data_IF_335263848409
#
_entry.id   IF_335263848409
#
_cell.length_a   1.000
_cell.length_b   1.000
_cell.length_c   1.000
_cell.angle_alpha   90.00
_cell.angle_beta   90.00
_cell.angle_gamma   90.00
#
_symmetry.space_group_name_H-M   'P 1'
#
loop_
_entity.id
_entity.type
_entity.pdbx_description
1 polymer ?
#
# COMPACT_ATOMS: atom_id res chain seq x y z
N UNK A 1 2.52 -0.41 -34.99
CA UNK A 1 2.41 -2.01 -34.69
C UNK A 1 3.25 -2.15 -32.75
N UNK A 2 1.94 -2.15 -32.05
CA UNK A 2 2.23 -2.02 -30.84
C UNK A 2 2.78 -3.60 -30.05
N UNK A 3 4.01 -3.37 -30.10
CA UNK A 3 5.02 -4.74 -29.34
C UNK A 3 4.29 -4.94 -28.08
N UNK A 4 3.03 -6.28 -28.31
CA UNK A 4 2.78 -6.89 -27.05
C UNK A 4 3.80 -7.70 -26.45
N UNK A 5 4.88 -7.15 -25.19
CA UNK A 5 5.88 -7.86 -24.53
C UNK A 5 5.16 -8.74 -23.81
N UNK A 6 4.90 -10.26 -23.92
CA UNK A 6 5.00 -11.06 -22.86
C UNK A 6 5.82 -11.70 -22.04
N UNK A 7 5.91 -11.07 -20.97
CA UNK A 7 7.64 -11.61 -20.25
C UNK A 7 6.61 -12.37 -19.33
N UNK A 8 6.85 -13.85 -19.40
CA UNK A 8 6.59 -14.45 -17.78
C UNK A 8 8.36 -14.75 -17.13
N UNK A 9 8.03 -14.58 -16.01
CA UNK A 9 9.45 -14.89 -15.44
C UNK A 9 9.07 -15.81 -14.00
N UNK A 10 9.71 -17.31 -14.30
CA UNK A 10 10.29 -18.29 -13.11
C UNK A 10 10.87 -17.48 -12.06
N UNK A 11 10.65 -17.31 -11.21
CA UNK A 11 11.40 -16.51 -10.14
C UNK A 11 11.29 -18.09 -9.64
N UNK A 12 12.22 -19.18 -9.51
CA UNK A 12 12.44 -20.12 -8.91
C UNK A 12 12.94 -19.85 -7.33
N UNK A 13 12.18 -19.15 -6.45
CA UNK A 13 12.49 -19.24 -5.15
C UNK A 13 12.77 -20.88 -4.47
N UNK A 14 13.79 -21.27 -4.20
CA UNK A 14 13.56 -22.29 -3.39
C UNK A 14 13.87 -21.84 -2.16
N UNK A 15 12.89 -22.34 -1.19
CA UNK A 15 12.50 -21.98 0.22
C UNK A 15 12.61 -23.34 1.30
N UNK A 16 14.15 -23.67 0.86
CA UNK A 16 14.55 -24.66 1.67
C UNK A 16 14.31 -24.32 3.34
N UNK A 17 13.28 -25.43 3.51
CA UNK A 17 12.79 -25.27 4.96
C UNK A 17 13.43 -27.02 5.36
N UNK A 18 14.80 -27.12 6.19
CA UNK A 18 15.21 -28.59 6.10
C UNK A 18 14.69 -29.47 6.60
N UNK A 19 13.25 -29.44 7.56
CA UNK A 19 13.26 -30.23 8.65
C UNK A 19 11.25 -30.68 8.04
N UNK A 20 10.31 -29.88 6.78
CA UNK A 20 9.05 -31.00 6.91
C UNK A 20 9.07 -31.00 5.46
N UNK A 21 8.71 -32.12 4.86
CA UNK A 21 8.91 -32.64 3.52
C UNK A 21 8.72 -31.56 2.11
N UNK A 22 9.69 -31.78 1.63
CA UNK A 22 9.62 -30.66 0.60
C UNK A 22 7.98 -30.48 -0.20
N UNK A 23 7.32 -29.33 -0.27
CA UNK A 23 6.57 -28.65 -1.22
C UNK A 23 7.46 -27.54 -1.91
N UNK A 24 8.51 -27.56 -3.27
CA UNK A 24 8.78 -26.49 -3.52
C UNK A 24 7.72 -25.64 -4.23
N UNK A 25 8.00 -24.24 -3.36
CA UNK A 25 7.08 -23.67 -3.85
C UNK A 25 7.45 -22.91 -5.32
N UNK A 26 6.81 -22.99 -6.42
CA UNK A 26 7.47 -21.90 -7.51
C UNK A 26 6.21 -20.74 -7.60
N UNK A 27 7.31 -19.98 -7.45
CA UNK A 27 7.15 -18.58 -7.48
C UNK A 27 6.81 -17.94 -8.77
N UNK A 28 5.37 -17.59 -9.73
CA UNK A 28 5.07 -17.32 -10.85
C UNK A 28 4.55 -16.07 -10.80
N UNK A 29 5.10 -15.11 -11.23
CA UNK A 29 4.67 -13.56 -11.78
C UNK A 29 4.67 -13.97 -13.03
N UNK A 30 3.46 -13.39 -13.98
CA UNK A 30 3.45 -12.79 -15.14
C UNK A 30 2.76 -11.59 -15.05
N UNK A 31 3.57 -10.74 -15.70
CA UNK A 31 2.81 -9.08 -15.83
C UNK A 31 2.65 -8.67 -17.68
N UNK A 32 1.51 -8.53 -18.21
CA UNK A 32 1.02 -7.98 -18.90
C UNK A 32 1.25 -6.62 -18.98
N UNK A 33 2.11 -6.04 -19.60
CA UNK A 33 1.66 -3.95 -19.70
C UNK A 33 1.29 -3.44 -20.93
N UNK A 34 0.22 -2.88 -21.12
CA UNK A 34 -0.63 -2.10 -22.14
C UNK A 34 -0.62 -0.60 -21.95
N UNK A 35 0.32 0.13 -22.53
CA UNK A 35 0.14 1.53 -22.36
C UNK A 35 0.11 2.03 -21.02
N UNK A 36 -1.12 2.57 -20.07
CA UNK A 36 -1.17 3.31 -18.72
C UNK A 36 -1.85 1.80 -18.12
N UNK A 37 -1.91 0.57 -18.53
CA UNK A 37 -2.50 -0.40 -17.55
C UNK A 37 -1.04 -1.33 -17.76
N UNK A 38 -1.29 -1.69 -16.21
CA UNK A 38 -0.45 -2.99 -15.63
C UNK A 38 -1.39 -3.87 -15.37
N UNK A 39 -1.45 -5.56 -15.56
CA UNK A 39 -1.70 -6.45 -15.43
C UNK A 39 -1.49 -8.25 -15.22
N UNK A 40 -1.35 -8.51 -14.10
CA UNK A 40 -0.41 -9.67 -13.89
C UNK A 40 -1.32 -10.44 -13.03
N UNK A 41 -0.81 -11.79 -12.18
CA UNK A 41 -0.87 -12.43 -11.08
C UNK A 41 -0.01 -13.22 -11.04
N UNK A 42 0.54 -13.34 -9.64
CA UNK A 42 1.47 -13.72 -8.68
C UNK A 42 0.85 -15.10 -8.24
N UNK A 43 1.49 -16.04 -8.15
CA UNK A 43 1.06 -17.49 -8.05
C UNK A 43 2.10 -17.67 -6.99
N UNK A 44 1.96 -18.82 -6.11
CA UNK A 44 2.97 -19.46 -5.11
C UNK A 44 2.77 -20.92 -5.87
N UNK A 45 1.81 -21.38 -5.70
CA UNK A 45 1.37 -22.44 -5.59
C UNK A 45 0.51 -22.89 -6.78
N UNK A 46 -0.11 -24.18 -6.77
CA UNK A 46 -1.14 -24.33 -7.66
C UNK A 46 -2.74 -23.84 -6.95
N UNK A 47 -2.57 -23.70 -5.90
CA UNK A 47 -3.99 -22.90 -4.79
C UNK A 47 -4.04 -21.98 -4.55
N UNK A 48 -2.96 -20.87 -4.58
CA UNK A 48 -2.48 -19.20 -4.61
C UNK A 48 -2.41 -18.96 -5.45
N UNK A 49 -3.31 -17.86 -6.17
CA UNK A 49 -2.83 -16.81 -6.86
C UNK A 49 -3.63 -15.84 -6.29
N UNK A 50 -2.77 -14.58 -6.66
CA UNK A 50 -3.75 -13.45 -6.58
C UNK A 50 -3.24 -12.46 -7.91
N UNK A 51 -4.20 -12.16 -8.83
CA UNK A 51 -4.62 -11.23 -9.74
C UNK A 51 -4.81 -9.80 -9.49
N UNK A 52 -3.78 -8.99 -10.45
CA UNK A 52 -4.12 -7.95 -10.12
C UNK A 52 -4.37 -6.97 -11.45
N UNK A 53 -5.25 -5.99 -11.79
CA UNK A 53 -5.38 -4.71 -12.43
C UNK A 53 -5.26 -3.26 -12.31
N UNK A 54 -3.85 -2.75 -12.68
CA UNK A 54 -3.31 -1.09 -12.03
C UNK A 54 -3.73 -0.54 -13.27
N UNK A 55 -4.18 0.88 -13.29
CA UNK A 55 -4.86 2.10 -14.12
C UNK A 55 -4.53 3.19 -12.94
N UNK A 56 -4.47 4.32 -13.93
CA UNK A 56 -4.13 5.84 -13.21
C UNK A 56 -5.78 5.76 -12.01
N UNK A 57 -7.10 5.61 -12.91
CA UNK A 57 -8.58 5.56 -12.35
C UNK A 57 -8.70 4.35 -11.42
N UNK A 58 -8.33 3.41 -11.72
CA UNK A 58 -8.48 2.18 -10.87
C UNK A 58 -7.72 1.16 -10.91
N UNK A 59 -7.74 0.69 -9.41
CA UNK A 59 -6.51 -1.02 -9.20
C UNK A 59 -7.53 -1.46 -8.32
N UNK A 60 -7.03 -2.82 -8.79
CA UNK A 60 -7.63 -3.86 -7.88
C UNK A 60 -6.96 -5.27 -7.80
N UNK A 61 -7.29 -6.26 -6.92
CA UNK A 61 -6.50 -6.99 -6.51
C UNK A 61 -7.63 -8.23 -5.67
N UNK A 62 -7.36 -9.29 -6.29
CA UNK A 62 -8.87 -10.50 -6.12
C UNK A 62 -7.83 -12.01 -6.16
N UNK A 63 -8.21 -12.83 -5.22
CA UNK A 63 -7.57 -14.09 -4.92
C UNK A 63 -8.45 -14.69 -6.41
N UNK A 64 -7.73 -15.80 -6.84
CA UNK A 64 -8.36 -16.91 -7.60
C UNK A 64 -9.54 -17.33 -7.03
N UNK A 65 -9.94 -17.56 -5.56
CA UNK A 65 -11.25 -17.98 -5.59
C UNK A 65 -12.24 -16.87 -5.19
N UNK A 66 -12.25 -16.20 -6.21
CA UNK A 66 -12.90 -14.50 -6.31
C UNK A 66 -13.62 -14.24 -5.44
N UNK A 67 -12.18 -14.00 -4.13
CA UNK A 67 -12.30 -12.93 -3.30
C UNK A 67 -11.62 -11.88 -3.63
N UNK A 68 -12.18 -10.48 -3.56
CA UNK A 68 -11.75 -8.98 -3.42
C UNK A 68 -10.77 -8.85 -2.33
N UNK A 69 -9.73 -8.75 -2.74
CA UNK A 69 -8.87 -8.13 -1.44
C UNK A 69 -9.32 -6.58 -1.47
N UNK A 70 -8.63 -5.93 -2.27
CA UNK A 70 -9.19 -4.70 -2.69
C UNK A 70 -9.25 -4.22 -4.16
N UNK A 71 -10.24 -2.92 -4.09
CA UNK A 71 -10.60 -2.50 -5.35
C UNK A 71 -10.32 -0.68 -5.04
N UNK A 72 -9.92 -0.03 -5.92
CA UNK A 72 -10.25 1.22 -5.90
C UNK A 72 -10.41 1.64 -7.13
N UNK A 73 -11.16 2.42 -7.14
CA UNK A 73 -11.98 3.44 -8.36
C UNK A 73 -11.99 4.57 -7.87
N UNK A 74 -11.47 5.93 -9.23
CA UNK A 74 -11.64 7.28 -9.07
C UNK A 74 -13.01 7.64 -9.90
N UNK A 75 -14.02 7.93 -9.99
CA UNK A 75 -15.07 8.37 -10.84
C UNK A 75 -14.91 9.41 -10.95
N UNK A 76 -14.32 10.34 -10.27
CA UNK A 76 -13.59 12.03 -10.84
C UNK A 76 -13.15 12.55 -9.69
N UNK A 77 -12.52 13.81 -10.33
CA UNK A 77 -11.49 14.50 -9.56
C UNK A 77 -12.28 14.56 -8.03
N UNK A 78 -13.46 14.47 -7.42
CA UNK A 78 -13.61 14.02 -6.07
C UNK A 78 -14.48 12.89 -5.75
N UNK A 79 -15.01 12.10 -6.86
CA UNK A 79 -15.34 11.21 -5.99
C UNK A 79 -14.33 9.76 -6.34
N UNK A 80 -13.85 9.33 -4.86
CA UNK A 80 -13.09 7.87 -4.70
C UNK A 80 -14.06 7.13 -4.24
N UNK A 81 -13.44 5.61 -4.84
CA UNK A 81 -14.51 4.24 -4.16
C UNK A 81 -13.84 3.71 -3.37
N UNK A 82 -13.33 3.11 -2.77
CA UNK A 82 -12.17 1.78 -1.79
C UNK A 82 -12.97 0.93 -1.38
N UNK A 83 -12.80 -0.23 -1.80
CA UNK A 83 -13.67 -1.41 -1.57
C UNK A 83 -12.43 -2.63 -0.64
N UNK A 84 -12.37 -2.58 0.75
CA UNK A 84 -11.09 -3.39 1.17
C UNK A 84 -12.10 -4.85 1.79
N UNK A 85 -11.66 -5.93 1.24
CA UNK A 85 -12.72 -7.14 0.97
C UNK A 85 -14.00 -6.18 1.28
N UNK A 86 -15.09 -6.78 2.18
CA UNK A 86 -16.47 -6.33 2.54
C UNK A 86 -16.92 -5.28 2.62
N UNK A 87 -15.84 -4.21 2.83
CA UNK A 87 -15.76 -3.04 3.42
C UNK A 87 -15.88 -1.88 2.54
N UNK A 88 -16.75 -0.85 2.12
CA UNK A 88 -16.78 0.33 1.16
C UNK A 88 -16.65 1.21 1.65
N UNK A 89 -15.81 2.15 1.07
CA UNK A 89 -15.62 3.51 1.21
C UNK A 89 -15.67 4.80 0.34
N UNK A 90 -17.19 5.08 0.25
CA UNK A 90 -17.09 6.46 -0.93
C UNK A 90 -16.67 7.61 -0.65
N UNK A 91 -15.75 8.31 -1.37
CA UNK A 91 -15.47 9.91 -1.30
C UNK A 91 -15.93 10.60 -1.72
N UNK A 92 -16.70 11.43 -1.14
CA UNK A 92 -16.85 12.86 -2.25
C UNK A 92 -16.75 14.22 -1.63
N UNK A 93 -15.84 14.97 -2.37
CA UNK A 93 -15.37 15.79 -1.86
C UNK A 93 -14.18 15.80 -0.59
N UNK A 94 -14.41 16.24 0.48
CA UNK A 94 -13.61 16.37 1.71
C UNK A 94 -14.66 14.98 2.19
N UNK A 95 -15.67 14.61 2.54
CA UNK A 95 -16.14 13.53 3.12
C UNK A 95 -15.91 12.09 2.97
N UNK A 96 -15.88 11.61 3.57
CA UNK A 96 -15.88 10.14 3.56
C UNK A 96 -17.05 9.68 4.12
N UNK A 97 -17.45 8.11 3.61
CA UNK A 97 -18.53 7.32 4.09
C UNK A 97 -18.99 6.03 3.80
N UNK A 98 -18.70 5.54 4.92
CA UNK A 98 -18.66 3.99 4.81
C UNK A 98 -20.49 3.37 3.74
N UNK A 99 -19.91 2.20 3.19
CA UNK A 99 -21.02 1.85 2.38
C UNK A 99 -21.26 0.48 2.60
N UNK A 100 -22.11 0.23 2.68
CA UNK A 100 -22.73 -1.51 3.15
C UNK A 100 -23.43 -2.13 1.60
N UNK A 101 -22.47 -2.09 0.72
CA UNK A 101 -22.98 -2.88 -0.21
C UNK A 101 -21.79 -3.83 -0.74
N UNK A 102 -22.45 -5.08 -1.11
CA UNK A 102 -22.45 -6.47 -2.13
C UNK A 102 -21.93 -5.61 -3.52
N UNK A 103 -20.54 -5.04 -3.79
CA UNK A 103 -20.29 -5.23 -5.32
C UNK A 103 -20.54 -5.68 -6.13
N UNK A 104 -21.63 -5.71 -7.45
CA UNK A 104 -21.59 -6.61 -8.32
C UNK A 104 -20.16 -7.69 -8.41
N UNK A 105 -20.24 -8.90 -8.99
CA UNK A 105 -18.69 -9.78 -8.85
C UNK A 105 -18.66 -9.61 -10.46
N UNK A 106 -19.88 -9.17 -11.55
CA UNK A 106 -19.74 -9.06 -13.18
C UNK A 106 -20.30 -7.69 -13.56
N UNK A 107 -19.26 -7.54 -14.93
CA UNK A 107 -19.29 -6.16 -14.88
C UNK A 107 -18.91 -4.96 -14.15
N UNK A 108 -18.04 -5.20 -13.39
CA UNK A 108 -17.67 -4.69 -11.96
C UNK A 108 -17.21 -3.21 -13.03
N UNK A 109 -16.44 -2.15 -13.86
CA UNK A 109 -16.42 -1.05 -13.83
C UNK A 109 -18.15 -0.41 -14.56
N UNK A 110 -18.68 -1.15 -15.44
CA UNK A 110 -20.23 -0.43 -15.38
C UNK A 110 -20.90 -0.38 -14.58
N UNK A 111 -21.37 -1.49 -13.78
CA UNK A 111 -21.63 -2.03 -12.42
C UNK A 111 -21.78 -0.94 -11.39
N UNK A 112 -20.01 -0.46 -11.02
CA UNK A 112 -19.81 0.74 -10.32
C UNK A 112 -20.19 1.66 -10.85
N UNK A 113 -20.05 2.03 -11.43
CA UNK A 113 -20.61 3.52 -12.17
C UNK A 113 -21.57 3.66 -11.92
N UNK A 114 -22.81 2.95 -12.15
CA UNK A 114 -24.07 3.04 -12.28
C UNK A 114 -24.25 3.01 -10.47
N UNK A 115 -23.68 2.05 -9.89
CA UNK A 115 -23.93 2.40 -8.46
C UNK A 115 -23.29 3.50 -7.87
N UNK A 116 -22.01 4.09 -8.11
CA UNK A 116 -21.38 5.03 -7.49
C UNK A 116 -22.71 6.55 -7.80
N UNK A 117 -22.89 6.68 -9.42
CA UNK A 117 -23.94 7.33 -9.85
C UNK A 117 -25.43 7.66 -9.04
N UNK A 118 -25.53 6.67 -9.21
CA UNK A 118 -27.26 6.25 -8.03
C UNK A 118 -27.03 7.02 -6.42
N UNK A 119 -25.76 6.54 -5.92
CA UNK A 119 -25.40 6.64 -4.58
C UNK A 119 -25.37 8.65 -4.65
N UNK A 120 -24.10 8.59 -5.44
CA UNK A 120 -23.99 10.26 -5.18
C UNK A 120 -25.59 11.14 -5.03
N UNK A 121 -26.76 10.92 -6.17
CA UNK A 121 -27.60 11.40 -6.18
C UNK A 121 -28.44 10.96 -4.41
N UNK A 122 -28.53 9.77 -3.91
CA UNK A 122 -28.74 9.99 -2.47
C UNK A 122 -28.22 10.50 -1.55
N UNK A 123 -26.89 11.00 -1.90
CA UNK A 123 -25.89 11.64 -1.42
C UNK A 123 -26.45 13.00 -1.14
N UNK A 124 -26.35 13.72 -2.37
CA UNK A 124 -26.86 15.33 -2.91
C UNK A 124 -28.44 15.60 -2.20
N UNK A 125 -29.33 14.35 -2.29
CA UNK A 125 -30.56 14.17 -1.72
C UNK A 125 -30.86 14.93 -0.08
N UNK A 126 -29.54 14.64 0.56
CA UNK A 126 -29.65 15.24 1.82
C UNK A 126 -30.38 14.79 3.57
N UNK A 127 -31.32 13.57 2.78
CA UNK A 127 -32.45 13.76 3.91
C UNK A 127 -31.95 12.01 4.50
N UNK A 128 -31.70 11.14 3.99
CA UNK A 128 -31.59 9.78 4.38
C UNK A 128 -29.94 9.36 4.85
N UNK A 129 -28.77 9.94 4.01
CA UNK A 129 -27.21 9.55 4.66
C UNK A 129 -26.62 9.90 5.68
N UNK A 130 -27.52 11.48 6.53
CA UNK A 130 -26.84 11.75 7.85
C UNK A 130 -26.91 10.74 8.86
N UNK A 131 -27.80 9.29 8.96
CA UNK A 131 -28.18 8.27 9.73
C UNK A 131 -27.12 7.28 9.23
N UNK A 132 -26.31 7.04 8.51
CA UNK A 132 -25.32 6.00 7.92
C UNK A 132 -24.44 7.21 8.89
N UNK A 133 -23.99 6.17 10.24
CA UNK A 133 -23.46 6.68 10.87
C UNK A 133 -21.73 6.70 10.07
N UNK A 134 -20.54 7.45 10.90
CA UNK A 134 -19.41 7.46 10.19
C UNK A 134 -18.84 6.43 11.00
N UNK A 135 -19.20 5.02 11.48
CA UNK A 135 -18.82 4.17 11.87
C UNK A 135 -18.18 2.82 11.20
N UNK A 136 -17.33 3.71 11.10
CA UNK A 136 -16.36 2.42 9.70
C UNK A 136 -16.33 1.03 10.18
N UNK A 137 -17.19 0.19 9.77
CA UNK A 137 -16.78 -0.90 9.93
C UNK A 137 -15.54 -1.58 9.63
N UNK A 138 -14.82 -1.95 10.48
CA UNK A 138 -13.50 -2.64 10.54
C UNK A 138 -13.61 -3.90 9.87
N UNK A 139 -13.17 -4.13 8.44
CA UNK A 139 -13.00 -5.77 7.72
C UNK A 139 -13.33 -6.86 8.86
N UNK A 140 -14.48 -7.27 9.06
CA UNK A 140 -14.21 -8.66 9.68
C UNK A 140 -13.28 -9.85 9.58
N UNK A 141 -13.35 -10.08 7.81
CA UNK A 141 -12.08 -10.58 7.36
C UNK A 141 -10.41 -9.76 7.49
N UNK A 142 -9.42 -9.95 7.53
CA UNK A 142 -8.18 -10.14 7.74
C UNK A 142 -7.40 -10.99 6.98
N UNK A 143 -6.00 -10.47 6.58
CA UNK A 143 -5.24 -11.21 6.12
C UNK A 143 -4.30 -11.96 6.65
N UNK A 144 -4.29 -13.13 6.08
CA UNK A 144 -3.55 -14.19 7.09
C UNK A 144 -1.64 -13.50 7.30
N UNK A 145 -1.29 -14.30 7.73
CA UNK A 145 0.47 -13.78 7.23
C UNK A 145 1.05 -14.29 6.48
N UNK A 146 0.71 -15.55 5.48
CA UNK A 146 0.98 -15.99 4.56
C UNK A 146 0.25 -14.80 3.30
N UNK A 147 -0.84 -14.38 3.63
CA UNK A 147 -1.00 -13.44 2.44
C UNK A 147 0.05 -11.80 2.56
N UNK A 148 0.09 -11.76 3.65
CA UNK A 148 0.62 -10.47 3.62
C UNK A 148 2.25 -10.71 3.22
N UNK A 149 2.87 -11.91 3.32
CA UNK A 149 3.87 -12.21 2.72
C UNK A 149 4.31 -12.46 1.79
N UNK A 150 3.11 -12.62 1.04
CA UNK A 150 2.59 -13.09 -0.75
C UNK A 150 2.29 -11.39 -1.40
N UNK A 151 1.89 -11.08 -0.90
CA UNK A 151 1.66 -9.48 -0.88
C UNK A 151 2.83 -8.58 -1.30
N UNK A 152 3.83 -8.64 0.05
CA UNK A 152 5.38 -7.92 -0.02
C UNK A 152 5.78 -8.72 -1.35
N UNK A 153 6.45 -9.46 -1.25
CA UNK A 153 6.81 -10.60 -2.24
C UNK A 153 6.62 -9.76 -3.78
N UNK A 154 5.01 -9.88 -4.09
CA UNK A 154 4.66 -9.00 -5.07
C UNK A 154 4.80 -7.90 -5.19
N UNK A 155 4.53 -7.09 -4.55
CA UNK A 155 5.14 -5.91 -4.54
C UNK A 155 6.61 -5.75 -4.60
N UNK A 156 7.89 -6.28 -4.29
CA UNK A 156 9.05 -6.14 -4.59
C UNK A 156 9.39 -6.82 -6.24
N UNK A 157 8.57 -7.70 -6.62
CA UNK A 157 8.76 -8.53 -7.64
C UNK A 157 8.99 -7.57 -8.67
N UNK A 158 7.10 -6.40 -8.35
CA UNK A 158 6.78 -5.41 -9.24
C UNK A 158 7.82 -4.02 -8.92
N UNK A 159 8.56 -4.22 -7.92
CA UNK A 159 9.83 -2.94 -7.84
C UNK A 159 10.85 -3.22 -8.60
N UNK A 160 11.26 -4.46 -9.31
CA UNK A 160 11.99 -4.84 -9.43
C UNK A 160 12.83 -4.05 -11.07
N UNK A 161 11.23 -4.19 -11.82
CA UNK A 161 10.79 -3.84 -12.96
C UNK A 161 11.01 -1.99 -13.11
N UNK A 162 11.08 -1.07 -11.65
CA UNK A 162 10.98 0.28 -11.90
C UNK A 162 12.55 0.59 -12.66
N UNK A 163 13.43 -0.14 -12.64
CA UNK A 163 14.66 0.08 -13.53
C UNK A 163 14.30 0.50 -14.48
N UNK A 164 13.73 -0.13 -15.29
CA UNK A 164 13.88 0.08 -16.75
C UNK A 164 12.10 0.94 -17.64
N UNK A 165 11.31 0.93 -16.11
CA UNK A 165 10.05 2.11 -16.36
C UNK A 165 10.22 3.02 -16.80
N UNK A 166 9.16 3.65 -17.81
CA UNK A 166 9.02 5.22 -17.57
C UNK A 166 8.47 5.56 -16.66
N UNK A 167 8.56 7.07 -16.84
CA UNK A 167 8.25 8.07 -15.60
C UNK A 167 6.66 7.50 -15.24
N UNK A 168 6.06 7.47 -16.10
CA UNK A 168 4.31 7.34 -15.86
C UNK A 168 4.31 5.71 -15.65
N UNK A 169 4.84 4.97 -15.88
CA UNK A 169 5.25 3.44 -15.17
C UNK A 169 5.43 3.46 -13.72
N UNK A 170 6.70 3.99 -13.45
CA UNK A 170 7.50 4.33 -12.08
C UNK A 170 6.03 4.77 -10.91
N UNK A 171 5.31 5.50 -11.82
CA UNK A 171 3.63 6.34 -11.06
C UNK A 171 2.97 5.28 -10.64
N UNK A 172 2.50 4.65 -11.87
CA UNK A 172 1.43 3.52 -11.47
C UNK A 172 1.93 2.31 -10.60
N UNK A 173 3.48 2.04 -10.62
CA UNK A 173 3.86 0.97 -9.72
C UNK A 173 3.91 1.92 -8.56
N UNK A 174 4.45 2.66 -8.24
CA UNK A 174 4.48 3.62 -7.02
C UNK A 174 3.15 3.37 -6.23
N UNK A 175 1.87 3.63 -7.35
CA UNK A 175 0.60 3.70 -6.61
C UNK A 175 0.12 2.41 -6.25
N UNK A 176 0.48 1.55 -6.78
CA UNK A 176 0.50 -0.19 -6.90
C UNK A 176 1.32 -0.59 -5.09
N UNK A 177 2.34 0.07 -5.10
CA UNK A 177 2.99 -0.57 -3.74
C UNK A 177 2.37 0.54 -2.68
N UNK A 178 2.07 1.68 -2.83
CA UNK A 178 0.83 2.01 -1.92
C UNK A 178 -0.45 1.46 -1.21
N UNK A 179 -0.90 1.04 -2.60
CA UNK A 179 -2.19 0.32 -2.39
C UNK A 179 -1.95 -0.97 -1.39
N UNK A 180 -0.92 -2.16 -1.84
CA UNK A 180 -0.67 -2.89 -0.76
C UNK A 180 -0.11 -3.02 0.57
N UNK A 181 0.65 -1.62 0.54
CA UNK A 181 0.75 -1.29 1.85
C UNK A 181 -0.15 -0.86 2.28
N UNK A 182 -1.57 -0.37 2.05
CA UNK A 182 -2.77 0.25 2.32
C UNK A 182 -3.38 -1.08 3.25
N UNK A 183 -3.39 -1.95 2.16
CA UNK A 183 -4.10 -3.24 2.48
C UNK A 183 -3.48 -4.09 3.65
N UNK A 184 -1.87 -4.65 3.55
CA UNK A 184 -1.21 -4.82 4.79
C UNK A 184 -1.49 -4.33 5.81
N UNK A 185 -1.91 -2.91 6.31
CA UNK A 185 -1.89 -1.94 7.21
C UNK A 185 -3.22 -2.01 7.80
N UNK A 186 -4.20 -2.16 7.11
CA UNK A 186 -5.48 -1.77 7.00
C UNK A 186 -5.87 -3.36 7.78
N UNK A 187 -5.63 -4.50 7.25
CA UNK A 187 -6.49 -5.72 7.36
C UNK A 187 -5.39 -6.68 7.91
N UNK A 188 -3.94 -6.58 7.93
CA UNK A 188 -3.12 -7.29 7.95
C UNK A 188 -3.04 -7.84 9.38
N UNK A 189 -2.01 -8.59 10.15
CA UNK A 189 -2.04 -9.13 11.60
C UNK A 189 -1.05 -7.80 12.24
N UNK A 190 -0.91 -7.38 13.10
CA UNK A 190 -0.68 -5.60 13.82
C UNK A 190 1.28 -6.23 13.46
N UNK A 191 1.74 -5.34 12.44
CA UNK A 191 2.72 -5.36 12.28
C UNK A 191 4.32 -5.36 13.07
N UNK A 192 3.96 -4.72 14.92
CA UNK A 192 4.79 -4.69 15.58
C UNK A 192 4.66 -6.02 16.25
N UNK A 193 4.03 -6.51 16.03
CA UNK A 193 4.18 -8.80 16.71
C UNK A 193 5.50 -8.98 16.42
N UNK A 194 5.52 -8.85 15.12
CA UNK A 194 6.53 -9.48 14.07
C UNK A 194 8.41 -9.09 14.62
N UNK A 195 8.44 -10.53 15.05
CA UNK A 195 9.86 -10.26 15.67
C UNK A 195 10.73 -9.81 14.92
N UNK A 196 12.09 -8.66 15.19
CA UNK A 196 12.74 -7.97 14.00
C UNK A 196 13.51 -9.63 12.87
N UNK A 197 13.65 -10.37 13.42
CA UNK A 197 14.32 -11.42 12.72
C UNK A 197 13.61 -12.10 11.28
N UNK A 198 12.44 -12.45 11.74
CA UNK A 198 11.14 -13.04 10.92
C UNK A 198 11.44 -11.40 10.02
N UNK A 199 11.26 -10.32 10.56
CA UNK A 199 11.29 -8.73 9.31
C UNK A 199 12.61 -8.74 8.75
N UNK A 200 13.37 -9.22 8.98
CA UNK A 200 14.90 -9.05 8.35
C UNK A 200 14.61 -10.32 7.26
N UNK A 201 14.52 -11.50 7.66
CA UNK A 201 14.57 -12.88 6.22
C UNK A 201 13.35 -12.64 5.07
N UNK A 202 12.20 -11.80 5.88
CA UNK A 202 11.66 -11.09 4.76
C UNK A 202 11.69 -10.51 3.52
N UNK A 203 13.11 -10.06 4.18
CA UNK A 203 14.17 -8.68 2.98
C UNK A 203 15.27 -9.22 2.84
N UNK A 204 16.28 -10.47 3.27
CA UNK A 204 17.32 -10.62 3.65
C UNK A 204 17.48 -11.68 2.11
N UNK A 205 16.15 -12.55 2.01
CA UNK A 205 15.81 -13.14 0.88
C UNK A 205 15.74 -12.35 -0.95
N UNK A 206 15.72 -10.99 -0.53
CA UNK A 206 14.84 -10.14 -1.53
C UNK A 206 16.23 -9.26 -1.71
N UNK A 207 16.62 -9.12 -1.36
CA UNK A 207 18.05 -8.22 -1.43
C UNK A 207 19.19 -9.28 -1.03
N UNK A 208 19.63 -10.17 -2.50
CA UNK A 208 20.74 -11.05 -2.60
C UNK A 208 20.65 -10.57 -4.47
N UNK A 209 21.19 -9.60 -4.74
CA UNK A 209 21.90 -8.62 -5.80
C UNK A 209 22.73 -7.77 -5.31
N UNK A 210 24.01 -7.42 -5.42
CA UNK A 210 24.79 -6.00 -5.53
C UNK A 210 23.94 -4.85 -4.01
N UNK A 211 25.00 -4.77 -3.27
CA UNK A 211 25.64 -3.98 -3.05
C UNK A 211 26.26 -3.87 -1.35
N UNK A 212 27.76 -3.98 -1.10
CA UNK A 212 28.48 -3.78 0.20
C UNK A 212 27.89 -2.31 0.70
N UNK A 213 27.60 -2.59 1.99
CA UNK A 213 26.79 -1.78 3.20
C UNK A 213 28.10 -1.69 4.09
N UNK A 214 28.99 -0.81 4.39
CA UNK A 214 29.88 -0.45 6.02
C UNK A 214 28.55 -1.00 7.15
N UNK A 215 29.64 -1.91 8.01
CA UNK A 215 28.62 -2.01 9.13
C UNK A 215 28.47 -0.90 10.15
N UNK A 216 27.25 -1.06 10.50
CA UNK A 216 27.53 0.16 11.84
C UNK A 216 28.04 -0.40 13.07
N UNK A 217 29.39 0.17 13.18
CA UNK A 217 30.15 0.89 14.21
C UNK A 217 29.85 2.21 14.62
N UNK A 218 29.02 2.40 15.69
CA UNK A 218 29.32 3.68 16.33
C UNK A 218 28.03 4.24 17.14
N UNK A 219 28.04 4.35 17.84
CA UNK A 219 26.76 4.93 18.44
C UNK A 219 26.94 6.16 19.09
N UNK A 220 26.21 7.00 18.19
CA UNK A 220 26.48 8.38 19.57
C UNK A 220 25.18 8.27 20.38
N UNK A 221 24.92 8.86 21.40
CA UNK A 221 23.79 9.33 22.13
C UNK A 221 22.59 9.93 22.07
N UNK A 222 21.78 9.88 22.15
CA UNK A 222 20.51 10.96 21.73
C UNK A 222 20.66 11.70 22.88
N UNK A 223 19.73 13.20 22.43
CA UNK A 223 19.58 13.92 24.39
C UNK A 223 18.11 13.61 24.25
N UNK A 224 17.79 13.71 25.49
CA UNK A 224 16.56 13.83 26.45
C UNK A 224 15.37 14.24 26.01
N UNK A 225 14.53 14.12 25.88
CA UNK A 225 12.79 14.33 25.90
C UNK A 225 12.54 15.79 26.27
N UNK A 226 11.48 16.20 25.22
CA UNK A 226 10.21 17.32 25.62
C UNK A 226 9.70 17.54 24.17
N UNK A 227 7.99 17.25 24.38
CA UNK A 227 7.38 17.80 23.48
C UNK A 227 7.45 18.02 22.45
N UNK A 228 7.01 17.05 21.24
CA UNK A 228 7.02 17.27 19.77
C UNK A 228 5.76 17.87 18.99
N UNK A 229 5.18 18.40 19.09
CA UNK A 229 4.16 18.50 18.42
C UNK A 229 4.06 19.88 17.84
N UNK A 230 4.91 20.61 18.17
CA UNK A 230 5.01 22.20 17.68
C UNK A 230 6.05 22.85 16.61
N UNK A 231 7.22 21.60 16.57
CA UNK A 231 8.48 21.77 16.25
C UNK A 231 9.24 20.85 15.27
N UNK A 232 8.23 20.06 13.93
CA UNK A 232 8.26 19.63 12.77
C UNK A 232 8.56 21.07 12.24
N UNK A 233 7.93 21.57 12.09
CA UNK A 233 7.86 22.79 10.62
C UNK A 233 8.95 23.68 10.31
N UNK A 234 10.24 23.34 11.00
CA UNK A 234 11.31 23.98 10.37
C UNK A 234 12.31 23.03 9.18
N UNK A 235 13.09 23.78 8.42
CA UNK A 235 14.08 23.70 7.39
C UNK A 235 14.27 23.03 7.50
N UNK A 236 14.81 21.52 8.04
CA UNK A 236 15.73 20.34 7.67
C UNK A 236 15.94 20.59 6.17
N UNK A 237 17.12 20.99 5.83
CA UNK A 237 17.96 20.80 4.85
C UNK A 237 18.90 19.38 5.06
N UNK A 238 17.66 18.06 4.49
CA UNK A 238 18.06 16.49 4.45
C UNK A 238 19.29 16.28 3.78
N UNK A 239 19.91 16.78 4.10
CA UNK A 239 21.81 15.96 3.91
C UNK A 239 22.40 14.81 3.74
N UNK A 240 21.48 14.19 5.40
CA UNK A 240 22.11 12.71 5.93
C UNK A 240 20.91 12.09 5.77
N UNK A 241 20.93 10.90 5.33
CA UNK A 241 19.88 10.33 5.42
C UNK A 241 19.71 9.56 6.68
N UNK A 242 18.92 9.41 7.77
CA UNK A 242 19.29 8.87 9.06
C UNK A 242 17.96 7.13 8.30
N UNK A 243 18.98 6.86 8.57
CA UNK A 243 18.14 4.76 8.16
C UNK A 243 17.79 4.68 9.57
N UNK A 244 16.42 4.66 9.34
CA UNK A 244 15.21 4.81 10.99
C UNK A 244 15.25 3.20 10.99
N UNK A 245 15.65 2.31 10.25
CA UNK A 245 15.04 0.88 10.79
C UNK A 245 15.93 0.47 12.17
N UNK A 246 16.58 1.20 12.74
CA UNK A 246 17.47 0.33 14.27
C UNK A 246 17.07 1.42 15.64
N UNK A 247 16.15 2.58 15.62
CA UNK A 247 16.05 3.57 16.56
C UNK A 247 15.21 2.88 17.44
N UNK A 248 15.50 2.77 18.73
CA UNK A 248 15.10 2.54 20.14
C UNK A 248 13.90 2.96 20.22
N UNK A 249 13.43 3.78 20.36
CA UNK A 249 12.52 4.38 20.73
C UNK A 249 11.53 5.23 20.32
N UNK A 250 10.42 4.64 19.62
CA UNK A 250 8.97 5.42 19.63
C UNK A 250 7.79 4.36 19.12
N UNK A 251 6.43 4.30 19.37
CA UNK A 251 5.35 3.55 18.97
C UNK A 251 4.86 3.47 18.18
N UNK A 252 5.15 5.04 17.03
CA UNK A 252 4.39 5.34 16.13
C UNK A 252 4.54 5.36 15.03
N UNK A 253 5.28 4.29 14.39
CA UNK A 253 5.51 3.59 12.92
C UNK A 253 4.26 3.39 12.51
N UNK A 254 3.43 4.28 11.23
CA UNK A 254 2.46 3.71 10.44
C UNK A 254 2.61 3.16 8.94
N UNK A 255 4.09 2.56 9.12
CA UNK A 255 4.34 2.17 7.96
C UNK A 255 5.17 2.29 6.72
N UNK A 256 5.20 3.98 6.30
CA UNK A 256 6.06 4.08 5.02
C UNK A 256 8.01 4.33 5.76
N UNK A 257 7.80 5.13 6.93
CA UNK A 257 9.02 5.76 7.07
C UNK A 257 9.32 5.69 8.88
N UNK A 258 10.49 5.35 9.52
CA UNK A 258 10.70 5.40 10.75
C UNK A 258 11.13 4.09 11.59
N UNK A 259 11.03 4.06 12.82
CA UNK A 259 11.77 3.56 13.47
C UNK A 259 11.02 2.06 13.79
N UNK A 260 11.21 0.67 13.86
CA UNK A 260 10.60 -0.29 13.61
C UNK A 260 9.38 0.00 12.63
N UNK A 261 9.85 0.58 11.64
CA UNK A 261 8.99 0.33 10.49
C UNK A 261 8.64 -0.47 9.27
N UNK A 262 7.96 -1.47 8.99
CA UNK A 262 7.96 -1.76 7.51
C UNK A 262 8.36 -1.37 6.56
N UNK A 263 9.76 -0.54 6.45
CA UNK A 263 10.15 0.00 5.39
C UNK A 263 9.76 -0.29 3.98
N UNK A 264 8.50 -0.02 3.19
CA UNK A 264 8.65 -0.20 1.60
C UNK A 264 9.27 1.05 0.92
N UNK A 265 10.68 0.34 0.84
CA UNK A 265 11.67 1.15 0.16
C UNK A 265 11.43 0.86 -1.55
N UNK A 266 10.56 0.74 -1.74
CA UNK A 266 10.11 0.27 -3.45
C UNK A 266 8.59 1.64 -3.29
N UNK A 267 8.37 2.31 -2.56
CA UNK A 267 7.77 3.48 -2.11
C UNK A 267 8.74 4.52 -2.37
N UNK A 268 9.80 5.11 -1.87
CA UNK A 268 10.39 6.20 -2.27
C UNK A 268 11.30 5.98 -3.12
N UNK A 269 12.24 4.44 -3.26
CA UNK A 269 13.43 4.14 -3.33
C UNK A 269 14.41 4.10 -2.04
N UNK A 270 13.85 4.44 -0.59
CA UNK A 270 15.30 4.16 -0.04
C UNK A 270 14.19 3.93 1.57
N UNK A 271 14.83 3.99 2.23
CA UNK A 271 14.40 3.89 3.81
C UNK A 271 14.38 4.89 4.66
N UNK A 272 14.45 6.10 3.77
CA UNK A 272 14.90 7.62 4.29
C UNK A 272 13.61 8.02 4.92
N UNK A 273 13.60 8.84 6.09
CA UNK A 273 13.46 9.84 6.56
C UNK A 273 12.22 11.03 5.28
N UNK A 274 11.06 10.53 4.42
CA UNK A 274 10.73 11.31 3.69
C UNK A 274 9.53 12.18 4.11
N UNK A 275 9.51 13.69 3.31
CA UNK A 275 8.13 14.47 4.31
C UNK A 275 7.08 13.89 4.16
N UNK A 276 6.79 13.10 2.40
CA UNK A 276 5.39 12.31 2.23
C UNK A 276 5.24 11.25 3.16
N UNK A 277 6.21 10.50 3.32
CA UNK A 277 6.22 9.44 4.38
C UNK A 277 5.58 10.04 5.49
N UNK A 278 6.11 11.30 6.35
CA UNK A 278 5.87 11.39 7.49
C UNK A 278 4.44 11.56 7.38
N UNK A 279 3.75 12.72 6.49
CA UNK A 279 2.62 13.44 6.28
C UNK A 279 1.61 12.21 6.33
N UNK A 280 1.94 11.10 5.93
CA UNK A 280 0.70 9.93 5.84
C UNK A 280 0.57 9.58 6.87
N UNK A 281 1.86 8.94 7.59
CA UNK A 281 1.77 8.55 8.90
C UNK A 281 1.00 9.29 9.85
N UNK A 282 1.03 10.39 9.84
CA UNK A 282 0.20 11.53 11.06
C UNK A 282 -1.10 11.37 10.43
N UNK A 283 -1.74 11.34 9.41
CA UNK A 283 -2.73 11.59 8.10
C UNK A 283 -3.47 9.94 8.95
N UNK A 284 -2.64 9.01 8.75
CA UNK A 284 -3.03 7.65 9.07
C UNK A 284 -3.19 7.35 10.73
N UNK A 285 -2.92 7.91 11.59
CA UNK A 285 -2.62 7.83 12.86
C UNK A 285 -4.16 8.48 13.45
N UNK A 286 -4.09 9.54 12.54
CA UNK A 286 -5.91 10.47 12.84
C UNK A 286 -6.81 9.57 12.31
N UNK A 287 -7.12 9.54 10.98
CA UNK A 287 -7.97 8.59 10.33
C UNK A 287 -8.21 7.49 10.61
N UNK A 288 -7.40 6.31 10.85
CA UNK A 288 -7.04 5.19 10.36
C UNK A 288 -6.78 4.85 9.06
N UNK A 289 -5.94 3.47 8.67
CA UNK A 289 -5.48 3.05 7.93
C UNK A 289 -6.92 2.65 7.17
N UNK A 290 -7.87 2.45 6.83
CA UNK A 290 -9.18 2.53 6.09
C UNK A 290 -9.96 3.80 5.36
N UNK A 291 -9.16 4.57 5.80
CA UNK A 291 -9.34 6.19 4.79
C UNK A 291 -8.54 6.38 3.79
N UNK A 292 -9.33 6.67 2.99
CA UNK A 292 -8.49 7.15 1.24
C UNK A 292 -7.30 7.95 1.56
N UNK A 293 -6.76 8.89 2.36
CA UNK A 293 -6.02 9.56 2.55
C UNK A 293 -5.00 8.55 2.93
N UNK A 294 -5.26 7.41 3.40
CA UNK A 294 -3.68 6.42 4.12
C UNK A 294 -3.76 5.46 2.73
N UNK A 295 -5.10 4.97 2.25
CA UNK A 295 -5.18 3.89 1.65
C UNK A 295 -4.55 4.27 0.07
N UNK A 296 -5.06 5.24 -0.84
CA UNK A 296 -5.03 6.10 -1.58
C UNK A 296 -4.29 7.24 -2.11
N UNK A 297 -3.02 7.50 -1.24
CA UNK A 297 -2.70 9.10 -0.70
C UNK A 297 -2.07 9.93 -2.13
N UNK A 298 -1.83 9.23 -3.20
CA UNK A 298 -1.45 9.51 -4.46
C UNK A 298 -2.46 10.44 -5.39
N UNK A 299 -4.38 10.08 -4.62
CA UNK A 299 -5.38 10.93 -5.11
C UNK A 299 -5.09 12.53 -4.56
N UNK A 300 -4.41 12.58 -3.83
CA UNK A 300 -4.38 14.28 -3.17
C UNK A 300 -2.73 14.57 -3.40
N UNK A 301 -2.34 14.01 -4.57
CA UNK A 301 -0.40 14.30 -4.60
C UNK A 301 0.27 13.78 -4.00
N UNK A 302 0.43 12.87 -3.29
CA UNK A 302 0.84 12.14 -2.37
C UNK A 302 2.84 12.41 -3.45
N UNK A 303 4.12 12.76 -2.76
CA UNK A 303 4.89 12.49 -2.92
C UNK A 303 6.23 12.38 -1.99
N UNK A 304 6.86 11.86 -1.99
CA UNK A 304 7.91 11.32 -1.11
C UNK A 304 8.54 12.51 -0.66
N UNK A 305 9.30 13.35 -1.33
CA UNK A 305 9.68 14.90 -0.92
C UNK A 305 8.99 15.91 -0.98
N UNK A 306 8.16 16.06 -1.56
CA UNK A 306 6.92 17.27 -1.76
C UNK A 306 6.03 17.23 -0.50
N UNK A 307 5.90 15.56 0.25
CA UNK A 307 4.24 15.94 0.91
C UNK A 307 2.86 15.63 -0.10
N UNK A 308 2.21 15.74 1.12
CA UNK A 308 0.62 15.72 -0.27
C UNK A 308 0.42 17.53 -0.60
N UNK A 309 0.20 17.52 -1.69
CA UNK A 309 0.31 18.56 -2.99
C UNK A 309 -0.66 19.32 -2.68
N UNK A 310 -2.12 18.16 -2.41
CA UNK A 310 -4.06 18.48 -2.15
C UNK A 310 -3.80 18.48 -0.58
N UNK A 311 -3.67 19.58 -0.35
CA UNK A 311 -4.24 19.92 1.45
C UNK A 311 -5.13 18.88 2.42
N UNK A 312 -4.85 18.16 2.77
CA UNK A 312 -5.17 17.22 3.72
C UNK A 312 -6.13 17.32 4.62
N UNK A 313 -7.21 17.09 5.17
CA UNK A 313 -7.68 17.76 5.80
C UNK A 313 -7.59 17.37 7.56
N UNK A 314 -6.42 16.03 7.53
CA UNK A 314 -5.43 15.49 8.10
C UNK A 314 -4.56 16.17 8.88
N UNK A 315 -3.88 17.10 8.03
CA UNK A 315 -2.90 17.68 8.51
C UNK A 315 -3.16 19.30 9.50
N UNK A 316 -4.09 19.53 9.26
CA UNK A 316 -4.63 20.87 10.15
C UNK A 316 -5.64 21.29 11.32
N UNK A 317 -5.70 19.32 11.30
CA UNK A 317 -6.87 19.16 12.74
C UNK A 317 -5.87 18.61 13.96
#
# INVERSE_FOLDING_TARGET
>A
MLSFIFLIFLLLGSATNEKEGLFQSVLVMAVKQNGNEFQGFFQVNQTYEIRFIIRNDFMYLRKMRGQDLVLFYQYSPDVHYLKVFDSGILRYKSKEFSLPFDTPQEGLLKCLRKCIRTKLKDIESFSRFLRAKRSFRTPQQRLSWSEVVILANMSEAVAQRMLYASKVQKQLIQRFHLLVQGLVNAVGPPLHTIKPSTRANLYSKAVLSDTDFPAASDYAEAPKTENTTSRYHSNHSLSSCSDMRYTSYQTHCFGMCGSYCWCWPWVCGDCCLHKGCLQHDICCQKRGYLSIYCFSPWVFGFDCENGYLGYPECLYT
#
